data_IF_442859882954
#
_entry.id   IF_442859882954
#
_cell.length_a   1.000
_cell.length_b   1.000
_cell.length_c   1.000
_cell.angle_alpha   90.00
_cell.angle_beta   90.00
_cell.angle_gamma   90.00
#
_symmetry.space_group_name_H-M   'P 1'
#
loop_
_entity.id
_entity.type
_entity.pdbx_description
1 polymer ?
#
# COMPACT_ATOMS: atom_id res chain seq x y z
N UNK A 1 20.22 21.11 -24.43
CA UNK A 1 20.99 20.63 -22.94
C UNK A 1 20.22 19.59 -23.02
N UNK A 2 20.59 18.30 -23.27
CA UNK A 2 19.65 17.08 -22.59
C UNK A 2 20.07 17.09 -20.92
N UNK A 3 18.65 16.96 -20.14
CA UNK A 3 19.14 16.85 -18.87
C UNK A 3 19.53 15.26 -18.54
N UNK A 4 20.69 15.41 -17.72
CA UNK A 4 20.77 13.96 -17.79
C UNK A 4 20.01 13.54 -16.47
N UNK A 5 19.13 12.45 -17.25
CA UNK A 5 18.43 11.81 -16.24
C UNK A 5 18.89 10.87 -15.60
N UNK A 6 18.11 10.64 -13.81
CA UNK A 6 19.24 10.41 -13.01
C UNK A 6 18.19 9.20 -12.68
N UNK A 7 19.18 8.06 -12.45
CA UNK A 7 18.93 6.90 -11.49
C UNK A 7 17.39 6.59 -10.82
N UNK A 8 16.26 6.19 -11.13
CA UNK A 8 15.00 6.11 -9.63
C UNK A 8 15.46 4.83 -8.78
N UNK A 9 16.00 4.85 -7.88
CA UNK A 9 16.24 4.19 -6.44
C UNK A 9 14.54 3.63 -5.91
N UNK A 10 14.14 2.35 -6.09
CA UNK A 10 13.08 1.64 -5.56
C UNK A 10 13.30 0.98 -4.57
N UNK A 11 12.37 1.51 -3.56
CA UNK A 11 12.24 0.60 -2.04
C UNK A 11 10.64 0.31 -1.92
N UNK A 12 10.71 -0.93 -1.41
CA UNK A 12 9.34 -1.86 -1.12
C UNK A 12 9.80 -2.12 0.28
N UNK A 13 9.22 -1.16 1.22
CA UNK A 13 8.96 -1.82 2.72
C UNK A 13 7.79 -1.94 3.27
N UNK A 14 8.65 -3.30 3.49
CA UNK A 14 7.59 -4.72 4.32
C UNK A 14 7.50 -3.81 6.06
N UNK A 15 6.53 -3.80 6.11
CA UNK A 15 6.48 -3.21 7.88
C UNK A 15 5.93 -3.96 8.80
N UNK A 16 7.02 -4.41 9.30
CA UNK A 16 6.69 -5.28 10.47
C UNK A 16 5.98 -4.63 11.94
N UNK A 17 4.59 -3.76 11.65
CA UNK A 17 4.11 -3.40 12.15
C UNK A 17 3.34 -3.71 13.77
N UNK A 18 3.32 -3.58 14.80
CA UNK A 18 2.91 -3.85 15.82
C UNK A 18 1.50 -2.79 16.67
N UNK A 19 1.00 -3.10 17.78
CA UNK A 19 0.03 -2.53 18.65
C UNK A 19 1.28 -1.02 19.45
N UNK A 20 2.76 -1.58 19.60
CA UNK A 20 3.42 -0.22 20.12
C UNK A 20 3.44 1.09 19.45
N UNK A 21 4.01 0.53 17.62
CA UNK A 21 3.81 1.35 16.81
C UNK A 21 2.74 2.24 16.92
N UNK A 22 1.53 2.03 16.74
CA UNK A 22 0.50 2.57 17.49
C UNK A 22 0.21 3.25 18.39
N UNK A 23 1.14 3.33 19.73
CA UNK A 23 0.89 3.97 20.45
C UNK A 23 1.14 5.84 20.45
N UNK A 24 2.20 6.34 19.76
CA UNK A 24 2.24 7.66 19.48
C UNK A 24 2.13 7.57 18.18
N UNK A 25 1.72 9.17 17.71
CA UNK A 25 2.54 9.31 16.15
C UNK A 25 3.97 9.34 15.97
N UNK A 26 4.88 10.09 16.87
CA UNK A 26 6.19 10.08 16.85
C UNK A 26 6.51 8.87 17.06
N UNK A 27 6.49 7.72 17.80
CA UNK A 27 6.78 6.28 18.05
C UNK A 27 6.82 6.22 16.28
N UNK A 28 5.45 6.03 15.26
CA UNK A 28 5.38 5.41 14.25
C UNK A 28 6.06 6.03 13.09
N UNK A 29 6.37 7.20 13.17
CA UNK A 29 7.06 8.38 12.33
C UNK A 29 8.25 8.01 12.46
N UNK A 30 9.05 7.67 13.52
CA UNK A 30 10.53 7.35 13.73
C UNK A 30 10.35 5.92 13.35
N UNK A 31 9.63 5.08 13.54
CA UNK A 31 9.98 3.78 12.82
C UNK A 31 9.51 3.56 11.48
N UNK A 32 9.17 4.44 10.64
CA UNK A 32 8.99 4.87 9.11
C UNK A 32 10.12 5.57 8.88
N UNK A 33 10.63 6.67 9.09
CA UNK A 33 11.94 7.29 9.14
C UNK A 33 13.07 6.35 8.89
N UNK A 34 13.37 5.61 10.66
CA UNK A 34 14.17 4.80 10.32
C UNK A 34 14.50 3.59 9.55
N UNK A 35 13.55 3.48 8.78
CA UNK A 35 13.49 2.62 7.61
C UNK A 35 13.54 2.89 6.66
N UNK A 36 13.33 3.99 6.07
CA UNK A 36 13.28 4.56 4.94
C UNK A 36 14.77 5.21 4.49
N UNK A 37 15.63 6.00 5.74
CA UNK A 37 16.92 6.18 5.84
C UNK A 37 18.07 4.99 5.98
N UNK A 38 17.63 3.98 6.41
CA UNK A 38 18.43 3.08 6.18
C UNK A 38 18.40 2.33 5.07
N UNK A 39 17.22 2.24 4.30
CA UNK A 39 17.36 2.41 2.69
C UNK A 39 18.18 3.35 1.29
N UNK A 40 18.15 4.31 1.73
CA UNK A 40 18.64 4.68 0.97
C UNK A 40 19.72 4.77 0.94
N UNK A 41 20.71 4.41 -0.17
CA UNK A 41 22.36 4.61 -0.69
C UNK A 41 23.02 5.65 -0.27
N UNK A 42 23.85 6.45 0.60
CA UNK A 42 24.56 7.00 0.72
C UNK A 42 25.62 7.14 -0.82
N UNK A 43 26.15 8.19 -1.11
CA UNK A 43 26.90 8.65 -2.32
C UNK A 43 27.79 8.08 -2.16
N UNK A 44 29.10 8.14 -0.86
CA UNK A 44 30.39 7.67 -0.27
C UNK A 44 30.69 6.70 0.53
N UNK A 45 31.27 5.94 0.84
CA UNK A 45 31.86 5.50 2.20
C UNK A 45 32.42 6.29 2.99
N UNK A 46 32.72 7.83 2.71
CA UNK A 46 33.45 8.77 3.32
C UNK A 46 32.66 9.72 4.36
N UNK A 47 33.15 9.68 5.36
CA UNK A 47 32.71 10.71 6.54
C UNK A 47 31.19 10.62 7.51
N UNK A 48 31.44 10.74 8.81
CA UNK A 48 30.51 11.03 9.66
C UNK A 48 29.29 11.82 9.25
N UNK A 49 28.15 11.29 8.21
CA UNK A 49 26.51 11.81 8.75
C UNK A 49 26.34 11.28 9.54
N UNK A 50 25.98 12.24 10.44
CA UNK A 50 24.65 11.40 11.39
C UNK A 50 23.18 11.12 10.86
N UNK A 51 23.07 9.95 11.31
CA UNK A 51 21.87 8.86 10.69
C UNK A 51 20.67 9.91 10.41
N UNK A 52 20.09 10.70 11.81
CA UNK A 52 19.45 12.06 11.54
C UNK A 52 19.62 12.94 10.08
N UNK A 53 20.43 12.86 9.27
CA UNK A 53 20.24 13.89 8.35
C UNK A 53 20.14 13.27 6.97
N UNK A 54 19.74 11.95 6.77
CA UNK A 54 20.04 10.88 5.68
C UNK A 54 19.01 11.33 4.77
N UNK A 55 19.20 12.15 3.60
CA UNK A 55 18.21 12.31 2.36
C UNK A 55 18.19 12.03 1.50
N UNK A 56 17.42 11.33 0.57
CA UNK A 56 17.60 11.24 -0.52
C UNK A 56 18.31 12.00 -1.89
N UNK A 57 19.44 12.13 -1.95
CA UNK A 57 20.33 12.68 -3.12
C UNK A 57 19.76 12.23 -4.56
N UNK A 58 18.93 11.10 -4.78
CA UNK A 58 18.48 10.94 -6.34
C UNK A 58 17.19 10.56 -5.96
N UNK A 59 16.26 10.51 -7.25
CA UNK A 59 15.08 10.41 -7.13
C UNK A 59 14.85 8.68 -6.22
N UNK A 60 14.20 8.66 -5.23
CA UNK A 60 13.50 7.93 -4.89
C UNK A 60 12.10 7.49 -4.37
N UNK A 61 11.59 6.54 -4.88
CA UNK A 61 10.34 6.36 -4.50
C UNK A 61 10.00 4.81 -3.38
N UNK A 62 9.79 5.33 -2.51
CA UNK A 62 9.41 4.35 -1.41
C UNK A 62 7.84 4.17 -1.96
N UNK A 63 7.67 2.50 -1.01
CA UNK A 63 6.61 1.80 -1.51
C UNK A 63 5.88 0.94 -0.07
N UNK A 64 4.84 1.13 0.16
CA UNK A 64 4.09 0.85 1.17
C UNK A 64 3.27 -0.22 0.97
N UNK A 65 2.87 -1.19 1.58
CA UNK A 65 1.67 -1.58 0.70
C UNK A 65 0.57 -1.48 1.39
N UNK A 66 -0.21 -2.54 1.11
CA UNK A 66 -1.93 -1.88 1.49
C UNK A 66 -2.31 -2.24 2.82
N UNK A 67 -3.47 -1.31 3.02
CA UNK A 67 -3.69 -1.43 4.26
C UNK A 67 -2.69 -1.17 5.66
N UNK A 68 -1.47 -0.31 5.28
CA UNK A 68 -0.72 0.14 6.21
C UNK A 68 -1.14 1.41 7.17
N UNK A 69 -2.31 2.12 6.62
CA UNK A 69 -2.85 3.13 7.32
C UNK A 69 -4.04 2.73 7.99
N UNK A 70 -4.26 1.49 7.25
CA UNK A 70 -5.81 1.03 8.08
C UNK A 70 -6.17 1.01 10.17
N UNK A 71 -4.60 0.91 10.44
CA UNK A 71 -4.53 0.57 12.13
C UNK A 71 -4.59 2.29 12.68
N UNK A 72 -4.11 2.89 12.11
CA UNK A 72 -3.90 4.76 12.88
C UNK A 72 -5.21 5.42 13.43
N UNK A 73 -6.55 4.44 13.80
CA UNK A 73 -7.67 4.75 14.11
C UNK A 73 -7.37 4.41 15.38
N UNK A 74 -6.40 3.23 15.91
CA UNK A 74 -5.63 3.24 17.21
C UNK A 74 -5.20 4.20 17.91
N UNK A 75 -4.99 5.01 17.19
CA UNK A 75 -3.93 6.53 18.09
C UNK A 75 -5.48 7.67 17.85
N UNK A 76 -6.26 7.58 16.87
CA UNK A 76 -7.68 7.67 17.47
C UNK A 76 -8.20 8.25 18.42
N UNK A 77 -8.43 6.55 19.20
CA UNK A 77 -9.22 6.97 20.38
C UNK A 77 -9.10 7.52 21.47
N UNK A 78 -9.74 8.38 22.06
CA UNK A 78 -9.25 9.24 23.44
C UNK A 78 -9.41 8.36 24.47
N UNK A 79 -7.89 8.11 25.42
CA UNK A 79 -7.77 7.49 26.79
C UNK A 79 -6.39 8.34 27.08
N UNK A 80 -6.50 8.05 29.04
CA UNK A 80 -5.79 8.69 29.20
C UNK A 80 -4.28 7.42 28.93
N UNK A 81 -2.93 8.21 29.25
CA UNK A 81 -1.91 7.70 29.00
C UNK A 81 -1.34 6.19 29.46
N UNK A 82 -1.79 6.09 30.94
CA UNK A 82 -1.77 4.76 31.34
C UNK A 82 -2.71 4.19 30.86
N UNK A 83 -3.50 3.56 30.17
CA UNK A 83 -4.45 2.58 29.64
C UNK A 83 -3.73 2.48 28.22
N UNK A 84 -3.23 3.88 27.16
CA UNK A 84 -2.65 3.51 26.34
C UNK A 84 -1.39 2.46 26.38
N UNK A 85 -0.71 2.76 27.53
CA UNK A 85 0.61 2.24 28.13
C UNK A 85 0.15 0.54 28.34
N UNK A 86 -0.92 0.17 28.87
CA UNK A 86 -1.61 -0.71 29.18
C UNK A 86 -1.68 -1.77 27.76
N UNK A 87 -2.42 -0.93 26.74
CA UNK A 87 -2.92 -1.69 25.97
C UNK A 87 -1.94 -2.22 24.89
N UNK A 88 -0.75 -0.72 24.83
CA UNK A 88 0.11 -0.86 23.53
C UNK A 88 2.02 -1.34 23.76
N UNK A 89 1.87 -1.55 25.49
CA UNK A 89 3.60 -1.50 25.71
C UNK A 89 3.76 -3.41 25.33
N UNK A 90 4.91 -3.42 24.86
CA UNK A 90 5.59 -4.51 24.52
C UNK A 90 5.87 -5.76 25.28
N UNK A 91 6.64 -5.02 26.39
CA UNK A 91 6.86 -6.29 27.34
C UNK A 91 6.05 -7.13 28.16
N UNK A 92 4.65 -7.16 27.71
CA UNK A 92 3.50 -8.08 28.91
C UNK A 92 2.73 -9.27 27.70
N UNK A 93 3.36 -9.81 26.80
CA UNK A 93 2.73 -10.09 25.67
C UNK A 93 2.14 -12.03 26.22
N UNK A 94 0.98 -12.44 26.49
CA UNK A 94 0.49 -13.55 26.33
C UNK A 94 -0.91 -13.79 26.03
N UNK A 95 -1.50 -11.84 26.54
CA UNK A 95 -2.84 -11.96 26.15
C UNK A 95 -3.28 -10.88 24.81
N UNK A 96 -3.77 -11.19 24.73
CA UNK A 96 -4.49 -10.66 23.08
C UNK A 96 -5.32 -8.99 23.85
N UNK A 97 -4.60 -8.70 24.33
CA UNK A 97 -4.92 -6.83 24.22
C UNK A 97 -6.09 -6.35 23.18
N UNK A 98 -5.45 -6.37 22.37
CA UNK A 98 -6.48 -5.96 20.91
C UNK A 98 -8.05 -6.18 21.40
N UNK A 99 -8.86 -7.42 22.10
CA UNK A 99 -9.91 -7.40 22.22
C UNK A 99 -9.87 -6.71 23.24
N UNK A 100 -9.58 -6.50 24.53
CA UNK A 100 -9.43 -5.20 25.68
C UNK A 100 -9.78 -4.24 24.90
N UNK A 101 -8.78 -3.69 23.87
CA UNK A 101 -8.45 -2.08 23.33
C UNK A 101 -10.48 -2.00 22.47
N UNK A 102 -10.42 -3.34 21.27
CA UNK A 102 -11.95 -3.35 20.90
C UNK A 102 -13.08 -3.12 22.28
N UNK A 103 -13.02 -3.94 23.11
CA UNK A 103 -14.21 -3.60 24.41
C UNK A 103 -14.31 -2.31 24.99
N UNK A 104 -12.98 -1.66 25.34
CA UNK A 104 -12.79 -0.71 25.73
C UNK A 104 -13.51 0.77 24.35
N UNK A 105 -13.27 0.38 23.37
CA UNK A 105 -13.50 1.41 22.56
C UNK A 105 -14.73 1.27 21.93
N UNK A 106 -15.34 0.29 22.36
CA UNK A 106 -16.80 0.08 22.60
C UNK A 106 -17.43 0.80 23.55
N UNK A 107 -17.52 0.61 24.96
CA UNK A 107 -18.31 0.83 25.73
C UNK A 107 -18.07 2.49 26.21
N UNK A 108 -16.84 2.87 25.66
CA UNK A 108 -16.49 4.61 26.00
C UNK A 108 -17.29 5.18 24.68
N UNK A 109 -16.93 4.42 23.53
CA UNK A 109 -17.73 5.35 22.22
C UNK A 109 -18.55 4.87 22.21
N UNK A 110 -19.96 4.22 22.25
CA UNK A 110 -21.14 3.70 22.44
C UNK A 110 -21.99 4.42 21.70
N UNK A 111 -21.94 5.99 21.89
CA UNK A 111 -22.85 6.68 21.37
C UNK A 111 -22.61 7.09 19.64
N UNK A 112 -21.03 7.04 19.60
CA UNK A 112 -21.08 7.40 18.38
C UNK A 112 -20.73 6.24 17.52
N UNK A 113 -20.54 4.93 17.82
CA UNK A 113 -20.57 3.83 17.28
C UNK A 113 -22.39 3.42 16.69
N UNK A 114 -22.98 3.59 17.94
CA UNK A 114 -24.68 3.43 17.44
C UNK A 114 -24.92 4.23 16.47
N UNK A 115 -24.25 6.06 16.67
CA UNK A 115 -24.69 6.92 14.94
C UNK A 115 -24.25 6.17 13.96
N UNK A 116 -22.80 5.36 13.92
CA UNK A 116 -22.34 4.97 12.74
C UNK A 116 -23.52 3.86 11.93
N UNK A 117 -23.69 2.81 13.05
CA UNK A 117 -24.69 2.06 13.17
C UNK A 117 -25.94 2.29 12.08
N UNK A 118 -26.65 3.88 12.83
CA UNK A 118 -27.98 4.08 12.41
C UNK A 118 -27.85 4.27 10.78
N UNK A 119 -26.26 5.11 10.67
CA UNK A 119 -26.48 5.93 9.76
C UNK A 119 -25.92 4.91 8.76
N UNK A 120 -25.13 3.92 8.35
CA UNK A 120 -24.84 2.83 7.51
C UNK A 120 -26.01 1.92 7.86
N UNK A 121 -27.00 1.80 8.57
CA UNK A 121 -28.06 0.71 8.68
C UNK A 121 -28.63 0.38 7.40
N UNK A 122 -28.64 1.64 6.49
CA UNK A 122 -29.07 1.63 5.03
C UNK A 122 -28.56 1.51 3.84
N UNK A 123 -27.23 0.95 4.26
CA UNK A 123 -26.56 0.92 3.36
C UNK A 123 -26.52 -0.63 2.34
N UNK A 124 -27.46 -1.52 2.81
CA UNK A 124 -27.47 -3.08 2.56
C UNK A 124 -26.34 -4.40 3.09
N UNK A 125 -25.49 -3.61 3.46
CA UNK A 125 -24.35 -4.29 4.17
C UNK A 125 -25.08 -5.57 5.06
N UNK A 126 -24.02 -7.06 4.88
CA UNK A 126 -24.02 -7.82 6.16
C UNK A 126 -23.90 -7.60 7.45
N UNK A 127 -24.45 -8.52 8.50
CA UNK A 127 -24.57 -7.53 9.79
C UNK A 127 -23.11 -7.32 10.12
N UNK A 128 -22.10 -8.56 9.83
CA UNK A 128 -21.02 -7.96 10.09
C UNK A 128 -20.00 -6.84 9.46
N UNK A 129 -20.24 -6.42 7.57
CA UNK A 129 -19.84 -5.72 6.96
C UNK A 129 -20.81 -4.27 7.83
N UNK A 130 -21.73 -3.77 8.37
CA UNK A 130 -22.26 -3.00 9.14
C UNK A 130 -21.44 -2.60 10.34
N UNK A 131 -20.92 -3.41 11.20
CA UNK A 131 -19.96 -3.36 12.01
C UNK A 131 -18.72 -3.03 11.75
N UNK A 132 -18.54 -3.67 10.65
CA UNK A 132 -16.50 -3.37 10.25
C UNK A 132 -16.67 -1.52 9.43
N UNK A 133 -17.61 -1.19 9.01
CA UNK A 133 -18.07 0.20 8.80
C UNK A 133 -18.32 0.99 9.29
N UNK A 134 -18.77 0.52 10.43
CA UNK A 134 -19.49 1.56 11.61
C UNK A 134 -17.86 1.76 12.52
N UNK A 135 -16.95 0.84 12.22
CA UNK A 135 -15.92 0.64 13.28
C UNK A 135 -14.95 2.02 12.95
N UNK A 136 -14.75 1.63 11.20
CA UNK A 136 -13.30 2.52 10.57
C UNK A 136 -14.38 3.84 10.41
N UNK A 137 -15.69 3.98 10.22
CA UNK A 137 -16.01 5.57 10.51
C UNK A 137 -16.45 6.34 11.76
N UNK A 138 -15.40 5.89 13.01
CA UNK A 138 -15.82 5.90 14.38
C UNK A 138 -14.67 7.40 14.13
N UNK A 139 -13.59 8.07 13.44
CA UNK A 139 -13.15 9.20 13.73
C UNK A 139 -12.26 9.46 12.00
N UNK A 140 -12.91 8.79 11.00
CA UNK A 140 -12.49 9.39 9.85
C UNK A 140 -11.42 10.41 9.76
N UNK A 141 -12.05 11.37 10.04
CA UNK A 141 -11.31 12.88 10.16
C UNK A 141 -9.96 13.02 10.56
N UNK A 142 -9.65 11.82 11.55
CA UNK A 142 -8.75 12.35 12.89
C UNK A 142 -7.76 11.07 12.02
N UNK A 143 -8.15 9.96 11.64
CA UNK A 143 -7.23 8.50 10.81
C UNK A 143 -6.79 9.37 9.20
N UNK A 144 -7.84 10.12 8.65
CA UNK A 144 -7.06 10.71 7.45
C UNK A 144 -6.01 11.99 7.88
N UNK A 145 -6.01 12.85 9.12
CA UNK A 145 -5.67 13.61 9.76
C UNK A 145 -4.09 13.44 9.66
N UNK A 146 -3.98 11.73 10.46
CA UNK A 146 -2.54 11.43 11.01
C UNK A 146 -2.47 10.89 9.49
N UNK A 147 -2.79 10.17 8.86
CA UNK A 147 -2.48 9.70 7.88
C UNK A 147 -1.78 10.64 6.75
N UNK A 148 -2.58 11.49 6.88
CA UNK A 148 -1.86 12.94 5.41
C UNK A 148 -0.98 12.94 5.99
N UNK A 149 -0.67 14.07 7.01
CA UNK A 149 0.70 14.38 8.00
C UNK A 149 1.70 13.64 8.30
N UNK A 150 1.62 11.97 8.35
CA UNK A 150 2.58 11.16 8.63
C UNK A 150 3.65 10.97 7.50
N UNK A 151 2.63 10.83 6.17
CA UNK A 151 2.92 10.26 4.72
C UNK A 151 4.02 11.92 4.16
N UNK A 152 2.89 13.04 4.89
CA UNK A 152 3.27 14.16 4.01
C UNK A 152 4.82 14.39 4.35
N UNK A 153 4.59 14.66 6.09
CA UNK A 153 6.39 14.85 6.58
C UNK A 153 7.64 14.02 6.41
N UNK A 154 7.16 12.57 6.18
CA UNK A 154 8.05 11.44 5.75
C UNK A 154 8.17 11.63 4.44
N UNK A 155 7.56 12.62 3.37
CA UNK A 155 8.02 12.14 2.28
C UNK A 155 8.82 13.96 1.70
N UNK A 156 8.77 14.74 2.83
CA UNK A 156 9.47 15.98 2.53
C UNK A 156 10.49 15.75 3.74
N UNK A 157 10.72 15.20 4.72
CA UNK A 157 11.90 14.88 5.57
C UNK A 157 13.21 14.23 4.87
N UNK A 158 12.55 12.79 3.73
CA UNK A 158 13.38 11.74 3.58
C UNK A 158 13.98 12.53 1.95
N UNK A 159 13.00 13.26 1.52
CA UNK A 159 13.32 13.73 0.15
C UNK A 159 12.85 12.48 -0.86
N UNK A 160 11.73 11.66 -0.91
CA UNK A 160 11.64 10.56 -1.38
C UNK A 160 10.17 10.85 -1.76
N UNK A 161 9.52 10.26 -2.82
CA UNK A 161 8.23 10.33 -3.21
C UNK A 161 8.16 9.22 -2.60
N UNK A 162 6.70 8.85 -1.96
CA UNK A 162 5.95 7.94 -1.04
C UNK A 162 4.63 7.14 -1.42
N UNK A 163 4.48 6.17 -1.91
CA UNK A 163 3.03 5.57 -1.89
C UNK A 163 2.92 5.23 -0.61
N UNK A 164 1.84 5.70 -0.61
CA UNK A 164 1.76 5.58 1.27
C UNK A 164 0.66 4.07 1.67
N UNK A 165 0.84 3.35 0.99
CA UNK A 165 0.18 2.21 1.30
C UNK A 165 -1.76 2.46 1.26
N UNK A 166 -1.90 1.86 1.57
CA UNK A 166 -3.76 2.26 1.70
C UNK A 166 -4.09 2.26 2.64
N UNK A 167 -5.42 3.30 2.69
CA UNK A 167 -6.28 3.01 4.43
C UNK A 167 -8.05 3.36 3.87
N UNK A 168 -8.55 2.70 4.43
CA UNK A 168 -9.91 2.98 4.68
C UNK A 168 -10.40 4.16 4.69
N UNK A 169 -10.98 4.92 4.27
CA UNK A 169 -11.38 6.59 3.69
C UNK A 169 -13.00 6.86 3.87
N UNK A 170 -13.59 8.05 4.35
CA UNK A 170 -15.08 8.12 4.44
C UNK A 170 -15.15 9.08 3.11
N UNK A 171 -15.28 8.95 2.38
CA UNK A 171 -15.48 10.45 1.12
C UNK A 171 -16.72 10.30 0.56
N UNK A 172 -17.30 11.44 0.33
CA UNK A 172 -18.56 11.67 -0.91
C UNK A 172 -19.94 10.82 -0.18
N UNK A 173 -19.95 9.93 0.58
CA UNK A 173 -21.01 9.38 1.55
C UNK A 173 -20.29 8.04 1.44
N UNK A 174 -19.56 7.89 0.87
CA UNK A 174 -19.13 5.92 0.55
C UNK A 174 -18.09 5.69 1.37
N UNK A 175 -17.57 4.61 1.35
CA UNK A 175 -16.23 4.13 2.43
C UNK A 175 -15.46 3.22 1.33
N UNK A 176 -14.11 3.97 1.18
CA UNK A 176 -13.53 3.68 -0.01
C UNK A 176 -11.73 3.13 0.45
N UNK A 177 -11.46 1.76 -0.11
CA UNK A 177 -10.17 1.60 0.10
C UNK A 177 -9.27 2.30 -0.81
N UNK A 178 -8.27 3.76 -0.10
CA UNK A 178 -7.79 4.76 -0.52
C UNK A 178 -6.46 4.46 -0.47
N UNK A 179 -5.16 5.08 -1.55
CA UNK A 179 -4.06 4.90 -1.51
C UNK A 179 -3.77 6.77 -2.23
N UNK A 180 -2.63 7.50 -1.32
CA UNK A 180 -1.99 8.35 -1.93
C UNK A 180 -0.88 7.89 -2.50
N UNK A 181 0.00 8.83 -2.70
CA UNK A 181 1.35 9.45 -3.45
C UNK A 181 1.70 10.68 -3.04
N UNK A 182 2.71 11.07 -2.08
CA UNK A 182 3.15 11.95 -1.97
C UNK A 182 4.61 12.55 -2.32
N UNK A 183 4.52 13.66 -2.81
CA UNK A 183 5.65 14.22 -3.32
C UNK A 183 6.55 14.78 -2.43
N UNK A 184 7.98 14.60 -2.34
CA UNK A 184 9.05 14.76 -2.04
C UNK A 184 9.43 16.57 -1.42
N UNK A 185 8.90 17.11 -2.57
CA UNK A 185 9.27 18.76 -2.49
C UNK A 185 8.92 19.65 -1.70
N UNK A 186 7.11 19.34 -1.18
CA UNK A 186 6.41 19.77 -0.01
C UNK A 186 5.42 18.69 1.05
N UNK A 187 5.86 17.39 0.06
CA UNK A 187 4.55 16.73 1.38
C UNK A 187 3.55 16.64 0.40
N UNK A 188 3.06 16.91 -0.36
CA UNK A 188 2.21 17.62 -0.76
C UNK A 188 1.24 16.19 -1.77
N UNK A 189 -0.10 15.68 -1.74
CA UNK A 189 -1.01 14.55 -2.40
C UNK A 189 -0.57 14.49 -3.52
N UNK A 190 -0.06 14.06 -4.66
CA UNK A 190 0.27 14.06 -6.25
C UNK A 190 -0.42 13.06 -6.75
N UNK A 191 -1.26 12.04 -5.66
CA UNK A 191 -1.88 10.90 -6.81
C UNK A 191 -2.81 10.32 -5.81
N UNK A 192 -4.33 10.24 -6.00
CA UNK A 192 -5.31 9.53 -5.63
C UNK A 192 -5.96 8.56 -6.21
N UNK A 193 -5.61 6.87 -5.21
CA UNK A 193 -5.84 5.81 -6.29
C UNK A 193 -7.04 5.32 -5.21
N UNK A 194 -8.12 4.46 -5.49
CA UNK A 194 -8.68 3.68 -4.52
C UNK A 194 -9.00 2.49 -5.37
N UNK A 195 -9.57 1.34 -4.75
CA UNK A 195 -9.38 0.21 -5.03
C UNK A 195 -10.84 0.07 -6.03
N UNK A 196 -10.84 -0.46 -6.91
CA UNK A 196 -12.05 -0.78 -7.74
C UNK A 196 -12.91 -1.77 -7.61
N UNK A 197 -11.93 -2.77 -7.04
CA UNK A 197 -12.64 -4.50 -7.27
C UNK A 197 -12.35 -4.64 -5.95
N UNK A 198 -13.41 -4.36 -4.73
CA UNK A 198 -12.83 -4.97 -3.65
C UNK A 198 -13.29 -6.63 -3.32
N UNK A 199 -12.14 -7.27 -2.68
CA UNK A 199 -12.53 -8.46 -2.49
C UNK A 199 -13.68 -8.86 -1.68
N UNK A 200 -14.23 -10.50 -1.97
CA UNK A 200 -14.97 -10.63 -1.06
C UNK A 200 -15.49 -10.33 0.47
N UNK A 201 -14.02 -9.87 1.31
CA UNK A 201 -14.16 -10.07 2.67
C UNK A 201 -14.64 -8.79 3.09
N UNK A 202 -14.32 -7.73 1.58
CA UNK A 202 -13.95 -6.09 1.70
C UNK A 202 -15.35 -5.43 1.29
N UNK A 203 -15.94 -6.25 0.12
CA UNK A 203 -17.94 -5.94 -0.72
C UNK A 203 -18.57 -5.54 0.70
N UNK A 204 -18.60 -5.93 1.92
CA UNK A 204 -19.75 -6.10 2.94
C UNK A 204 -19.38 -5.03 3.53
N UNK A 205 -18.38 -3.85 3.38
CA UNK A 205 -17.78 -3.02 4.26
C UNK A 205 -17.47 -1.84 3.10
N UNK A 206 -16.58 -1.57 2.40
CA UNK A 206 -16.59 -0.89 1.42
C UNK A 206 -17.14 -1.02 -0.14
N UNK A 207 -17.40 0.66 -0.51
CA UNK A 207 -17.86 0.47 -1.73
C UNK A 207 -16.51 0.72 -2.68
N UNK A 208 -16.95 0.28 -4.19
CA UNK A 208 -16.10 0.40 -5.17
C UNK A 208 -15.58 1.48 -5.48
N UNK A 209 -14.45 2.20 -5.98
CA UNK A 209 -13.71 3.34 -6.22
C UNK A 209 -14.25 3.55 -7.74
N UNK A 210 -15.16 4.27 -8.11
CA UNK A 210 -14.96 4.77 -9.58
C UNK A 210 -14.78 5.74 -10.37
N UNK A 211 -13.88 6.45 -9.51
CA UNK A 211 -12.89 7.43 -10.08
C UNK A 211 -11.96 7.03 -11.69
N UNK A 212 -11.69 7.83 -12.35
CA UNK A 212 -10.93 7.70 -13.13
C UNK A 212 -9.04 7.24 -12.83
N UNK A 213 -8.20 6.18 -12.92
CA UNK A 213 -7.15 6.11 -12.22
C UNK A 213 -6.56 7.63 -12.68
N UNK A 214 -5.39 7.94 -12.05
CA UNK A 214 -4.56 9.01 -12.10
C UNK A 214 -3.08 8.47 -12.54
N UNK A 215 -2.21 9.17 -13.16
CA UNK A 215 -0.84 9.00 -13.34
C UNK A 215 -0.08 9.94 -12.99
N UNK A 216 1.37 10.21 -12.46
CA UNK A 216 1.96 11.06 -11.74
C UNK A 216 3.41 11.00 -12.84
N UNK A 217 3.99 11.87 -13.13
CA UNK A 217 5.44 12.18 -13.19
C UNK A 217 6.11 12.19 -12.39
N UNK A 218 6.96 11.10 -12.06
CA UNK A 218 8.27 11.68 -11.52
C UNK A 218 9.60 12.17 -11.37
N UNK A 219 9.35 13.65 -10.38
CA UNK A 219 10.28 14.58 -10.90
C UNK A 219 11.86 14.32 -11.04
N UNK A 220 12.45 14.73 -12.25
CA UNK A 220 13.84 14.67 -12.77
C UNK A 220 14.07 12.99 -13.24
N UNK A 221 13.29 12.40 -13.45
CA UNK A 221 12.97 11.32 -13.87
C UNK A 221 12.23 11.24 -15.73
N UNK A 222 12.25 10.16 -16.05
CA UNK A 222 11.07 9.88 -17.29
C UNK A 222 10.29 8.57 -17.03
N UNK A 223 9.50 8.67 -15.56
CA UNK A 223 9.10 7.40 -15.04
C UNK A 223 7.81 8.28 -14.76
N UNK A 224 6.74 7.59 -15.43
CA UNK A 224 5.20 7.86 -14.60
C UNK A 224 4.88 6.79 -13.99
N UNK A 225 4.05 6.88 -13.33
CA UNK A 225 3.60 5.86 -12.50
C UNK A 225 1.91 5.43 -12.36
N UNK A 226 1.83 4.58 -11.95
CA UNK A 226 -0.18 4.08 -11.67
C UNK A 226 -0.23 3.54 -10.61
N UNK A 227 -0.84 3.90 -9.16
CA UNK A 227 -0.99 2.57 -8.02
C UNK A 227 -2.66 1.80 -8.21
N UNK A 228 -2.25 0.89 -8.31
CA UNK A 228 -3.11 -0.22 -8.08
C UNK A 228 -3.18 -1.08 -6.61
N UNK A 229 -4.27 -0.89 -6.13
CA UNK A 229 -4.95 -1.81 -4.75
C UNK A 229 -5.09 -3.49 -5.09
N UNK A 230 -4.21 -4.36 -4.54
CA UNK A 230 -4.91 -5.71 -5.14
C UNK A 230 -4.92 -6.41 -5.99
N UNK A 231 -6.63 -6.55 -5.49
CA UNK A 231 -7.41 -7.49 -6.53
C UNK A 231 -7.25 -6.14 -7.81
N UNK A 232 -7.08 -5.00 -7.83
CA UNK A 232 -7.73 -4.46 -9.38
C UNK A 232 -6.43 -4.76 -10.06
N UNK A 233 -5.09 -5.68 -9.77
CA UNK A 233 -4.32 -5.56 -10.77
C UNK A 233 -4.70 -6.72 -11.58
N UNK A 234 -5.55 -8.01 -10.97
CA UNK A 234 -6.06 -8.78 -11.64
C UNK A 234 -6.74 -8.52 -12.90
N UNK A 235 -7.36 -7.60 -13.43
CA UNK A 235 -8.51 -7.05 -14.03
C UNK A 235 -8.22 -6.20 -14.81
N UNK A 236 -8.46 -7.00 -15.90
CA UNK A 236 -7.89 -6.66 -17.24
C UNK A 236 -8.52 -4.83 -18.03
N UNK A 237 -9.90 -4.58 -17.45
CA UNK A 237 -9.89 -3.23 -17.64
C UNK A 237 -9.73 -1.99 -16.91
N UNK A 238 -8.53 -2.33 -15.54
CA UNK A 238 -8.02 -1.59 -14.99
C UNK A 238 -7.27 -0.73 -15.51
N UNK A 239 -5.80 -1.90 -16.34
CA UNK A 239 -4.97 -1.08 -17.34
C UNK A 239 -5.67 -0.23 -18.50
N UNK A 240 -6.46 -0.91 -18.87
CA UNK A 240 -7.65 -0.31 -20.18
C UNK A 240 -7.86 1.34 -19.82
N UNK A 241 -8.11 1.33 -18.43
CA UNK A 241 -8.17 3.12 -17.98
C UNK A 241 -7.31 3.75 -18.23
N UNK A 242 -5.59 3.51 -17.97
CA UNK A 242 -4.92 4.32 -18.23
C UNK A 242 -4.50 4.04 -19.12
N UNK A 243 -5.04 3.19 -20.55
CA UNK A 243 -4.59 3.42 -22.34
C UNK A 243 -5.23 5.32 -22.51
N UNK A 244 -7.08 5.41 -21.85
CA UNK A 244 -7.47 6.44 -22.24
C UNK A 244 -6.49 7.60 -21.81
N UNK A 245 -6.09 7.75 -20.60
CA UNK A 245 -5.41 8.75 -20.44
C UNK A 245 -4.25 8.81 -21.38
N UNK A 246 -4.32 9.66 -22.19
CA UNK A 246 -3.01 10.65 -22.87
C UNK A 246 -1.97 10.54 -23.01
N UNK A 247 -1.37 9.66 -22.64
CA UNK A 247 0.08 9.72 -22.00
C UNK A 247 0.71 10.57 -22.72
N UNK A 248 0.29 11.38 -22.49
CA UNK A 248 0.80 12.75 -23.43
C UNK A 248 2.40 12.45 -24.29
N UNK A 249 2.70 12.15 -25.35
CA UNK A 249 2.86 12.57 -26.73
C UNK A 249 4.71 12.78 -25.86
N UNK A 250 5.45 11.92 -25.47
CA UNK A 250 6.72 12.09 -24.90
C UNK A 250 7.07 10.11 -25.05
N UNK A 251 7.63 10.09 -26.68
CA UNK A 251 7.85 9.02 -26.96
C UNK A 251 9.23 8.55 -26.05
N UNK A 252 9.55 9.16 -25.02
CA UNK A 252 10.69 8.29 -24.54
C UNK A 252 10.38 8.00 -22.82
N UNK A 253 9.13 8.15 -22.13
CA UNK A 253 8.83 8.31 -20.97
C UNK A 253 8.76 7.03 -20.76
N UNK A 254 8.63 6.04 -19.19
CA UNK A 254 8.42 4.52 -18.67
C UNK A 254 7.36 4.31 -17.78
N UNK A 255 6.37 3.87 -18.11
CA UNK A 255 5.22 3.79 -17.13
C UNK A 255 5.96 2.47 -15.97
N UNK A 256 5.35 2.55 -15.04
CA UNK A 256 5.64 2.26 -13.77
C UNK A 256 4.24 1.56 -12.89
N UNK A 257 4.09 0.65 -12.98
CA UNK A 257 2.77 0.14 -12.16
C UNK A 257 3.46 -0.57 -11.03
N UNK A 258 2.49 0.65 -9.81
CA UNK A 258 2.84 -0.03 -8.39
C UNK A 258 1.44 -0.91 -8.17
N UNK A 259 1.96 -2.11 -7.56
CA UNK A 259 0.84 -2.95 -7.24
C UNK A 259 0.98 -2.74 -5.44
N UNK A 260 0.14 -2.21 -4.98
CA UNK A 260 0.46 -2.34 -3.77
C UNK A 260 -0.72 -3.65 -2.73
N UNK A 261 -0.11 -4.57 -2.26
CA UNK A 261 -1.19 -5.84 -1.65
C UNK A 261 -1.22 -6.37 -0.50
N UNK A 262 -1.90 -6.66 0.28
CA UNK A 262 -2.47 -7.17 1.44
C UNK A 262 -2.29 -8.96 1.29
N UNK A 263 -2.22 -10.14 1.99
CA UNK A 263 -2.44 -11.65 2.43
C UNK A 263 -2.04 -12.21 1.07
N UNK A 264 -0.71 -11.59 1.02
CA UNK A 264 0.12 -12.91 -0.04
C UNK A 264 0.76 -13.87 1.02
N UNK A 265 0.05 -15.16 1.51
CA UNK A 265 0.46 -16.22 1.97
C UNK A 265 1.83 -16.56 0.93
N UNK A 266 2.51 -17.84 1.52
CA UNK A 266 3.74 -18.26 1.05
C UNK A 266 3.37 -18.34 -0.55
N UNK A 267 4.74 -17.40 -1.16
CA UNK A 267 4.39 -16.89 -2.87
C UNK A 267 4.76 -18.22 -3.56
N UNK A 268 5.20 -19.66 -2.91
CA UNK A 268 5.51 -20.82 -3.47
C UNK A 268 4.23 -22.00 -3.16
N UNK A 269 3.24 -21.42 -2.44
CA UNK A 269 2.01 -21.87 -2.66
C UNK A 269 1.26 -22.02 -4.21
N UNK A 270 0.48 -23.51 -4.26
CA UNK A 270 0.04 -23.21 -5.62
C UNK A 270 -1.11 -22.19 -5.46
N UNK A 271 -1.40 -21.55 -6.67
CA UNK A 271 -2.51 -20.61 -6.60
C UNK A 271 -3.60 -20.84 -7.09
N UNK A 272 -5.00 -21.00 -6.05
CA UNK A 272 -6.14 -21.66 -6.08
C UNK A 272 -7.40 -20.95 -7.30
N UNK A 273 -6.56 -20.20 -7.87
CA UNK A 273 -7.41 -19.56 -8.73
C UNK A 273 -7.91 -18.03 -8.07
N UNK A 274 -8.66 -17.13 -8.40
CA UNK A 274 -8.72 -15.91 -8.15
C UNK A 274 -10.45 -15.84 -7.04
N UNK A 275 -10.20 -15.11 -6.28
CA UNK A 275 -11.24 -15.30 -5.34
C UNK A 275 -12.60 -14.77 -6.12
N UNK A 276 -13.82 -15.72 -6.27
CA UNK A 276 -14.81 -15.99 -5.74
C UNK A 276 -16.15 -14.77 -6.06
N UNK A 277 -16.03 -13.62 -6.21
CA UNK A 277 -17.15 -12.40 -6.55
C UNK A 277 -17.01 -11.92 -7.56
N UNK A 278 -15.98 -11.93 -8.39
CA UNK A 278 -16.20 -11.95 -9.40
C UNK A 278 -15.36 -12.81 -10.26
N UNK A 279 -16.01 -13.31 -11.23
CA UNK A 279 -15.72 -14.53 -12.52
C UNK A 279 -14.42 -14.55 -12.18
N UNK A 280 -13.32 -15.44 -12.21
CA UNK A 280 -11.62 -14.93 -12.82
C UNK A 280 -11.85 -14.79 -14.09
N UNK A 281 -11.00 -13.94 -14.25
CA UNK A 281 -10.94 -13.16 -15.35
C UNK A 281 -11.18 -14.14 -16.93
N UNK A 282 -11.41 -13.56 -17.87
CA UNK A 282 -11.95 -14.95 -18.84
C UNK A 282 -10.49 -15.50 -19.66
N UNK A 283 -9.67 -14.30 -19.56
CA UNK A 283 -8.60 -14.75 -19.79
C UNK A 283 -7.44 -15.08 -19.25
N UNK A 284 -7.79 -15.61 -18.33
CA UNK A 284 -7.12 -16.65 -17.04
C UNK A 284 -6.98 -18.07 -17.74
N UNK A 285 -6.08 -18.95 -18.00
CA UNK A 285 -6.03 -20.18 -18.29
C UNK A 285 -5.76 -21.47 -17.20
N UNK A 286 -7.09 -21.73 -17.12
CA UNK A 286 -8.11 -22.76 -16.24
C UNK A 286 -6.70 -23.93 -15.82
N UNK A 287 -5.37 -24.13 -16.80
CA UNK A 287 -4.55 -24.72 -16.54
C UNK A 287 -3.94 -24.20 -15.49
N UNK A 288 -3.53 -23.31 -15.33
CA UNK A 288 -2.30 -22.44 -14.37
C UNK A 288 -3.17 -22.76 -12.60
N UNK A 289 -4.61 -22.77 -12.73
CA UNK A 289 -5.09 -22.91 -11.67
C UNK A 289 -4.49 -24.27 -10.73
N UNK A 290 -4.12 -24.14 -9.72
CA UNK A 290 -3.64 -25.42 -8.54
C UNK A 290 -2.09 -25.48 -9.62
N UNK A 291 -1.34 -24.95 -10.44
CA UNK A 291 -0.23 -25.75 -10.95
C UNK A 291 0.59 -24.63 -10.66
N UNK A 292 0.35 -23.22 -11.22
CA UNK A 292 0.96 -22.07 -11.05
C UNK A 292 1.37 -21.89 -9.42
N UNK A 293 2.70 -21.16 -8.94
CA UNK A 293 2.61 -20.72 -7.79
C UNK A 293 2.02 -19.25 -7.65
N UNK A 294 1.76 -19.17 -6.49
CA UNK A 294 1.35 -17.54 -6.26
C UNK A 294 1.70 -16.86 -7.00
N UNK A 295 3.56 -16.70 -6.29
CA UNK A 295 3.78 -15.66 -7.52
C UNK A 295 3.96 -15.77 -8.71
N UNK A 296 4.04 -16.90 -9.38
CA UNK A 296 3.96 -17.09 -10.91
C UNK A 296 2.64 -16.69 -11.32
N UNK A 297 1.57 -16.56 -10.77
CA UNK A 297 0.58 -16.16 -11.08
C UNK A 297 0.09 -14.88 -11.08
N UNK A 298 0.60 -13.85 -9.79
CA UNK A 298 0.88 -12.77 -9.94
C UNK A 298 1.73 -11.77 -11.05
N UNK A 299 3.17 -12.39 -10.89
CA UNK A 299 3.97 -12.01 -12.39
C UNK A 299 2.69 -12.11 -13.41
N UNK A 300 2.26 -13.34 -13.93
CA UNK A 300 1.85 -13.70 -15.20
C UNK A 300 0.29 -13.07 -15.78
N UNK A 301 -0.05 -12.72 -14.50
CA UNK A 301 -2.04 -12.43 -14.44
C UNK A 301 -1.69 -10.95 -14.25
N UNK A 302 -0.81 -10.41 -12.95
CA UNK A 302 -0.73 -9.13 -12.83
C UNK A 302 0.18 -8.18 -13.36
N UNK A 303 1.56 -8.36 -13.57
CA UNK A 303 2.70 -7.64 -14.36
C UNK A 303 2.66 -7.73 -15.83
N UNK A 304 2.66 -9.03 -15.95
CA UNK A 304 2.99 -9.35 -17.72
C UNK A 304 1.87 -8.77 -18.56
N UNK A 305 0.29 -9.33 -17.97
CA UNK A 305 -0.76 -8.54 -18.76
C UNK A 305 -1.20 -7.16 -18.95
N UNK A 306 -0.32 -6.84 -17.56
CA UNK A 306 -0.44 -5.05 -17.50
C UNK A 306 0.50 -4.38 -18.53
N UNK A 307 1.96 -5.24 -18.48
CA UNK A 307 2.92 -4.90 -19.58
C UNK A 307 2.10 -5.11 -20.91
N UNK A 308 2.01 -6.12 -21.28
CA UNK A 308 1.14 -6.46 -23.03
C UNK A 308 0.11 -5.71 -22.97
N UNK A 309 -0.94 -5.07 -22.22
CA UNK A 309 -1.81 -4.09 -22.14
C UNK A 309 -1.33 -2.94 -22.70
N UNK A 310 -0.07 -2.32 -22.05
CA UNK A 310 0.24 -1.06 -22.41
C UNK A 310 0.86 -1.07 -23.88
N UNK A 311 1.41 -2.29 -24.07
CA UNK A 311 2.57 -2.21 -24.95
C UNK A 311 1.90 -2.35 -26.19
N UNK A 312 0.66 -3.06 -26.25
CA UNK A 312 0.03 -2.92 -27.91
C UNK A 312 -0.88 -1.85 -28.06
N UNK A 313 -1.17 -0.79 -27.55
CA UNK A 313 -1.49 0.43 -27.54
C UNK A 313 -0.55 1.58 -27.62
N UNK A 314 0.49 1.67 -26.81
CA UNK A 314 1.35 3.16 -27.11
C UNK A 314 2.56 2.76 -26.76
N UNK A 315 3.09 1.25 -27.37
CA UNK A 315 4.69 1.31 -27.77
C UNK A 315 5.03 1.67 -26.32
N UNK A 316 4.78 1.97 -25.35
CA UNK A 316 5.89 1.76 -24.09
C UNK A 316 6.35 0.64 -23.43
N UNK A 317 7.36 1.67 -22.86
CA UNK A 317 8.21 0.25 -22.08
C UNK A 317 7.53 0.25 -20.61
N UNK A 318 6.59 -0.40 -20.36
CA UNK A 318 6.27 -0.67 -19.09
C UNK A 318 7.01 -1.58 -17.97
N UNK A 319 6.84 -1.31 -16.76
CA UNK A 319 7.17 -1.84 -15.57
C UNK A 319 6.49 -2.25 -14.08
N UNK A 320 6.47 -2.98 -13.50
CA UNK A 320 6.02 -3.36 -12.49
C UNK A 320 6.21 -3.44 -11.39
N UNK A 321 5.33 -3.10 -9.94
CA UNK A 321 6.66 -3.78 -8.95
C UNK A 321 5.02 -4.00 -8.09
N UNK A 322 5.01 -4.79 -6.98
CA UNK A 322 4.41 -5.39 -5.95
C UNK A 322 4.88 -5.29 -5.05
N UNK A 323 4.29 -4.37 -3.99
CA UNK A 323 4.73 -4.24 -2.67
C UNK A 323 3.20 -4.99 -1.79
N UNK A 324 4.37 -5.58 -1.15
CA UNK A 324 2.93 -6.84 -0.35
C UNK A 324 2.86 -7.02 1.21
N UNK A 325 2.37 -7.04 2.37
CA UNK A 325 2.20 -6.89 3.52
C UNK A 325 1.57 -8.23 3.79
N UNK A 326 2.05 -9.32 4.73
CA UNK A 326 1.41 -10.52 4.71
C UNK A 326 0.03 -10.42 5.69
N UNK A 327 -0.02 -11.58 5.75
CA UNK A 327 -1.51 -12.22 6.86
C UNK A 327 -2.15 -11.03 7.37
N UNK A 328 -2.94 -10.26 6.95
CA UNK A 328 -4.37 -9.41 7.67
C UNK A 328 -5.33 -9.78 7.95
N UNK A 329 -5.57 -10.57 9.09
CA UNK A 329 -6.80 -10.53 10.23
C UNK A 329 -7.23 -8.61 9.83
N UNK A 330 -7.86 -8.03 9.57
CA UNK A 330 -8.36 -6.60 9.51
C UNK A 330 -9.05 -6.16 10.81
N UNK A 331 -9.61 -7.39 11.56
CA UNK A 331 -9.98 -6.87 12.78
C UNK A 331 -8.95 -7.54 13.84
N UNK A 332 -8.59 -8.66 13.28
CA UNK A 332 -7.49 -9.72 14.47
C UNK A 332 -6.10 -9.55 14.98
N UNK A 333 -5.47 -8.82 13.56
CA UNK A 333 -4.10 -9.41 14.01
C UNK A 333 -3.10 -8.02 13.25
N UNK A 334 -2.83 -7.28 14.02
CA UNK A 334 -1.98 -6.11 13.63
C UNK A 334 -0.54 -6.40 12.76
N UNK A 335 -0.49 -7.64 13.41
CA UNK A 335 0.94 -7.99 12.99
C UNK A 335 0.80 -8.55 10.98
N UNK A 336 2.32 -7.97 10.87
CA UNK A 336 2.56 -8.19 9.11
C UNK A 336 3.23 -9.13 9.13
N UNK A 337 3.13 -10.58 8.97
CA UNK A 337 4.01 -11.98 8.52
C UNK A 337 3.63 -11.93 6.89
N UNK A 338 5.02 -11.44 6.46
CA UNK A 338 4.43 -12.04 5.08
C UNK A 338 5.86 -11.97 4.42
N UNK A 339 5.84 -12.03 3.06
CA UNK A 339 6.96 -11.63 1.96
C UNK A 339 6.36 -10.63 1.21
N UNK A 340 7.30 -9.48 1.03
CA UNK A 340 7.06 -8.83 0.04
C UNK A 340 8.21 -9.18 -1.00
N UNK A 341 7.79 -8.99 -2.86
CA UNK A 341 8.46 -9.15 -3.95
C UNK A 341 8.60 -7.77 -4.89
N UNK A 342 9.86 -7.56 -4.89
CA UNK A 342 10.15 -6.44 -6.38
C UNK A 342 9.98 -7.50 -7.76
N UNK A 343 9.01 -7.41 -8.29
CA UNK A 343 9.51 -7.79 -9.93
C UNK A 343 8.96 -6.77 -11.07
N UNK A 344 10.53 -6.28 -11.12
CA UNK A 344 10.49 -5.86 -12.49
C UNK A 344 10.61 -6.58 -13.80
N UNK A 345 9.96 -5.89 -14.47
CA UNK A 345 10.01 -6.73 -15.84
C UNK A 345 10.41 -5.64 -17.40
N UNK A 346 10.98 -5.45 -17.81
CA UNK A 346 11.55 -4.59 -19.53
C UNK A 346 11.42 -4.96 -20.47
N UNK A 347 10.81 -5.82 -20.99
CA UNK A 347 10.68 -6.34 -21.86
C UNK A 347 10.28 -8.31 -22.34
N UNK A 348 9.54 -8.56 -23.29
CA UNK A 348 9.42 -9.96 -23.50
C UNK A 348 10.60 -10.75 -23.24
N UNK A 349 12.07 -10.03 -23.87
CA UNK A 349 13.11 -10.62 -23.65
C UNK A 349 13.92 -10.68 -22.52
N UNK A 350 14.11 -9.89 -21.66
CA UNK A 350 14.05 -9.53 -20.59
C UNK A 350 13.27 -9.50 -19.36
N UNK A 351 13.09 -11.02 -18.83
CA UNK A 351 12.72 -11.01 -17.49
C UNK A 351 13.83 -11.26 -16.54
N UNK A 352 14.06 -9.86 -16.36
CA UNK A 352 15.04 -10.22 -14.43
C UNK A 352 14.47 -9.68 -13.44
N UNK A 353 13.97 -10.95 -12.97
CA UNK A 353 13.58 -11.09 -11.73
C UNK A 353 14.54 -10.48 -10.71
N UNK A 354 14.69 -8.88 -10.14
CA UNK A 354 15.41 -8.61 -9.25
C UNK A 354 15.07 -8.76 -8.03
N UNK A 355 16.02 -10.29 -7.09
CA UNK A 355 15.33 -10.28 -5.77
C UNK A 355 16.88 -9.45 -5.41
N UNK A 356 16.93 -8.41 -4.63
CA UNK A 356 17.62 -8.18 -3.73
C UNK A 356 16.99 -7.83 -2.61
N UNK A 357 16.54 -8.70 -1.67
CA UNK A 357 15.97 -8.49 -0.40
C UNK A 357 17.27 -8.69 0.55
N UNK A 358 16.90 -7.31 0.99
CA UNK A 358 18.16 -6.87 2.41
C UNK A 358 17.26 -6.73 3.68
N UNK A 359 18.01 -8.08 4.25
CA UNK A 359 17.02 -8.35 5.44
C UNK A 359 17.99 -7.61 6.80
N UNK A 360 16.64 -6.65 7.07
CA UNK A 360 17.61 -5.62 8.27
C UNK A 360 16.78 -6.17 9.75
N UNK A 361 17.45 -6.48 10.15
CA UNK A 361 16.77 -6.77 11.87
C UNK A 361 15.14 -7.58 11.88
N UNK A 362 15.03 -8.84 11.47
CA UNK A 362 14.33 -9.72 10.75
C UNK A 362 13.03 -8.81 10.39
N UNK A 363 13.15 -7.54 9.56
CA UNK A 363 12.54 -6.87 8.56
C UNK A 363 13.16 -7.17 6.90
N UNK A 364 12.20 -7.53 5.91
CA UNK A 364 12.85 -7.89 4.39
C UNK A 364 12.29 -6.45 4.08
N UNK A 365 13.18 -5.43 3.94
CA UNK A 365 13.53 -4.21 2.88
C UNK A 365 14.23 -5.06 1.36
N UNK A 366 13.37 -4.52 0.51
CA UNK A 366 13.61 -4.88 -0.83
C UNK A 366 13.94 -3.19 -1.53
N UNK A 367 15.05 -3.38 -2.01
CA UNK A 367 15.59 -2.18 -2.55
C UNK A 367 16.20 -2.36 -4.00
N UNK A 368 15.36 -1.89 -5.34
CA UNK A 368 16.18 -1.67 -6.99
C UNK A 368 16.52 -0.49 -7.21
N UNK A 369 17.61 -0.43 -8.27
CA UNK A 369 17.68 1.02 -8.77
C UNK A 369 17.46 0.71 -10.60
N UNK A 370 16.46 1.63 -11.01
CA UNK A 370 15.89 1.65 -11.67
C UNK A 370 16.35 2.40 -12.74
#
# INVERSE_FOLDING_TARGET
>A
MEQQQQPLQIICLQTYLTQYHYQSYSILKQYFLERIRLSIKPLSTTSNILFNEIRAQHPTLVILPECTGTWLYLMCVPMPQYLRNFFFNYQTTKINRHILFICYTLLTHIRLFTKEIYKNYHSKLTWLGLIKRSWFSLFPDQTYNIYKKLFSELSYETNCTIVAGSNFMYEEKNFYNISYVFEPNHGSICLQSGKQYPVYDEISFIDNYQKQPLIYSIPNTNIDIGVLICADSWIPQVYEQYNKIELFNIKQRRFLFIIIALNLGEWNILWPGYDYQHDTPKDVDNKHINTYSLSNAWFHYAINRAIDILNKQNNLIGYGVICCQGILNIMNDIQAQGESMIVLKRSEIETKILYEAKTYKDEKILICEF
#
